data_IF_938309350730
#
_entry.id   IF_938309350730
#
_cell.length_a   1.000
_cell.length_b   1.000
_cell.length_c   1.000
_cell.angle_alpha   90.00
_cell.angle_beta   90.00
_cell.angle_gamma   90.00
#
_symmetry.space_group_name_H-M   'P 1'
#
loop_
_entity.id
_entity.type
_entity.pdbx_description
1 polymer ?
#
# COMPACT_ATOMS: atom_id res chain seq x y z
N UNK A 1 -1.74 2.58 -2.66
CA UNK A 1 -1.99 1.44 -3.09
C UNK A 1 -3.27 0.95 -3.91
N UNK A 2 -3.47 -0.36 -4.21
CA UNK A 2 -4.82 -0.94 -4.12
C UNK A 2 -5.19 -1.62 -3.17
N UNK A 3 -6.10 -1.93 -2.22
CA UNK A 3 -6.47 -3.33 -1.90
C UNK A 3 -7.83 -3.35 -1.61
N UNK A 4 -8.13 -5.14 -1.84
CA UNK A 4 -9.40 -5.51 -1.97
C UNK A 4 -9.64 -6.53 -0.70
N UNK A 5 -10.55 -6.19 -0.09
CA UNK A 5 -11.53 -6.85 1.15
C UNK A 5 -12.59 -7.56 0.57
N UNK A 6 -12.39 -9.16 1.07
CA UNK A 6 -13.17 -10.13 0.63
C UNK A 6 -14.28 -10.26 0.63
N UNK A 7 -15.09 -9.33 1.01
CA UNK A 7 -16.69 -8.91 1.18
C UNK A 7 -16.93 -8.69 -0.43
N UNK A 8 -18.33 -9.80 -0.01
CA UNK A 8 -18.97 -9.65 -1.50
C UNK A 8 -18.46 -10.57 -2.55
N UNK A 9 -17.77 -11.01 -2.46
CA UNK A 9 -17.04 -12.16 -3.51
C UNK A 9 -17.90 -12.81 -4.19
N UNK A 10 -19.20 -13.07 -3.88
CA UNK A 10 -20.14 -13.99 -5.01
C UNK A 10 -20.90 -13.33 -4.81
N UNK A 11 -21.20 -12.29 -4.42
CA UNK A 11 -22.64 -11.03 -4.95
C UNK A 11 -22.73 -11.41 -6.50
N UNK A 12 -24.18 -10.85 -6.95
CA UNK A 12 -24.29 -11.28 -8.55
C UNK A 12 -24.16 -9.59 -8.74
N UNK A 13 -23.68 -9.31 -10.22
CA UNK A 13 -23.47 -8.15 -10.88
C UNK A 13 -24.57 -7.62 -11.62
N UNK A 14 -24.89 -6.38 -11.35
CA UNK A 14 -26.42 -5.82 -12.41
C UNK A 14 -25.35 -5.45 -13.63
N UNK A 15 -24.82 -6.51 -14.30
CA UNK A 15 -24.16 -5.96 -15.54
C UNK A 15 -24.79 -6.80 -16.78
N UNK A 16 -24.65 -6.92 -17.90
CA UNK A 16 -24.70 -8.27 -18.95
C UNK A 16 -23.93 -9.72 -18.63
N UNK A 17 -24.75 -10.58 -18.37
CA UNK A 17 -24.66 -11.71 -18.12
C UNK A 17 -24.15 -11.92 -16.75
N UNK A 18 -24.77 -11.13 -15.61
CA UNK A 18 -25.23 -11.43 -14.22
C UNK A 18 -23.89 -11.67 -13.66
N UNK A 19 -22.03 -11.82 -13.86
CA UNK A 19 -21.34 -12.74 -13.59
C UNK A 19 -21.36 -12.14 -11.91
N UNK A 20 -20.65 -13.20 -11.40
CA UNK A 20 -19.97 -12.64 -9.99
C UNK A 20 -19.30 -11.29 -9.62
N UNK A 21 -19.65 -10.67 -8.65
CA UNK A 21 -18.83 -9.42 -8.80
C UNK A 21 -17.23 -9.61 -8.52
N UNK A 22 -16.62 -10.92 -8.30
CA UNK A 22 -15.15 -11.17 -8.17
C UNK A 22 -14.82 -11.28 -9.53
N UNK A 23 -15.45 -11.82 -10.55
CA UNK A 23 -15.52 -12.04 -11.61
C UNK A 23 -15.57 -10.47 -12.45
N UNK A 24 -16.07 -9.61 -12.39
CA UNK A 24 -16.75 -8.01 -12.93
C UNK A 24 -15.21 -7.47 -12.27
N UNK A 25 -15.36 -7.44 -10.93
CA UNK A 25 -13.79 -6.71 -10.42
C UNK A 25 -12.35 -7.42 -11.22
N UNK A 26 -12.27 -8.11 -11.40
CA UNK A 26 -11.24 -8.80 -12.31
C UNK A 26 -11.34 -8.19 -14.02
N UNK A 27 -11.81 -8.53 -14.56
CA UNK A 27 -12.23 -8.11 -15.89
C UNK A 27 -12.30 -6.65 -16.20
N UNK A 28 -12.84 -5.74 -15.00
CA UNK A 28 -13.58 -4.61 -15.71
C UNK A 28 -12.18 -3.43 -14.46
N UNK A 29 -11.68 -3.82 -13.68
CA UNK A 29 -10.79 -3.23 -12.95
C UNK A 29 -9.62 -4.00 -12.63
N UNK A 30 -8.89 -5.32 -12.22
CA UNK A 30 -7.60 -5.52 -12.68
C UNK A 30 -7.23 -5.93 -13.62
N UNK A 31 -7.79 -6.87 -14.59
CA UNK A 31 -6.97 -6.50 -15.67
C UNK A 31 -6.64 -5.34 -16.62
N UNK A 32 -7.35 -4.60 -16.17
CA UNK A 32 -7.18 -2.78 -16.64
C UNK A 32 -6.49 -2.03 -16.10
N UNK A 33 -6.00 -2.18 -14.48
CA UNK A 33 -4.84 -1.43 -13.99
C UNK A 33 -4.02 -2.75 -13.15
N UNK A 34 -3.07 -2.72 -14.11
CA UNK A 34 -2.41 -3.65 -14.09
C UNK A 34 -0.99 -3.09 -12.77
N UNK A 35 -1.22 -2.70 -12.17
CA UNK A 35 -0.34 -1.89 -10.88
C UNK A 35 -0.60 -3.27 -9.90
N UNK A 36 0.23 -2.68 -8.90
CA UNK A 36 0.05 -3.83 -7.23
C UNK A 36 -1.41 -3.30 -6.38
N UNK A 37 -1.72 -5.05 -6.57
CA UNK A 37 -2.81 -5.15 -5.54
C UNK A 37 -3.04 -5.85 -4.97
N UNK A 38 -3.73 -5.60 -3.39
CA UNK A 38 -3.54 -6.65 -2.43
C UNK A 38 -4.68 -7.40 -2.39
N UNK A 39 -5.32 -8.33 -2.54
CA UNK A 39 -6.33 -9.09 -3.01
C UNK A 39 -6.50 -9.87 -1.57
N UNK A 40 -7.46 -9.71 -0.95
CA UNK A 40 -8.10 -10.93 0.05
C UNK A 40 -9.57 -11.75 -0.26
N UNK A 41 -9.56 -12.52 0.44
CA UNK A 41 -10.87 -13.64 0.43
C UNK A 41 -11.15 -13.52 1.99
N UNK A 42 -12.64 -14.04 2.12
CA UNK A 42 -13.35 -14.65 3.12
C UNK A 42 -13.77 -15.98 2.67
N UNK A 43 -12.88 -17.29 3.60
CA UNK A 43 -12.78 -18.87 3.09
C UNK A 43 -14.13 -18.69 3.35
N UNK A 44 -15.49 -18.39 3.95
CA UNK A 44 -16.65 -19.02 4.32
C UNK A 44 -17.42 -18.39 3.49
N UNK A 45 -17.10 -17.05 2.40
CA UNK A 45 -18.04 -17.24 0.77
C UNK A 45 -18.18 -17.60 0.10
N UNK A 46 -16.50 -18.75 -0.29
CA UNK A 46 -16.13 -19.31 -1.60
C UNK A 46 -15.79 -20.62 -1.13
N UNK A 47 -15.87 -21.33 -0.08
CA UNK A 47 -15.28 -22.21 -0.05
C UNK A 47 -16.52 -23.40 0.38
N UNK A 48 -16.76 -24.61 0.06
CA UNK A 48 -17.82 -25.47 -0.16
C UNK A 48 -18.52 -25.80 1.25
N UNK A 49 -17.17 -25.79 2.04
CA UNK A 49 -18.26 -25.72 3.35
C UNK A 49 -18.60 -24.74 3.95
N UNK A 50 -18.65 -23.68 3.02
CA UNK A 50 -18.67 -21.99 3.50
C UNK A 50 -20.49 -22.13 3.35
N UNK A 51 -20.76 -20.74 3.47
CA UNK A 51 -22.17 -20.33 3.28
C UNK A 51 -22.88 -20.73 2.21
N UNK A 52 -21.81 -20.52 1.19
CA UNK A 52 -22.24 -20.66 -0.47
C UNK A 52 -21.80 -21.74 -0.78
N UNK A 53 -21.62 -22.76 -0.62
CA UNK A 53 -21.39 -23.88 -1.23
C UNK A 53 -21.95 -24.30 -2.94
N UNK A 54 -23.01 -24.11 -2.88
CA UNK A 54 -23.30 -24.46 -4.93
C UNK A 54 -23.05 -23.07 -5.57
N UNK A 55 -22.18 -22.15 -5.01
CA UNK A 55 -21.28 -21.24 -5.78
C UNK A 55 -19.69 -21.34 -6.11
N UNK A 56 -19.40 -21.77 -5.16
CA UNK A 56 -17.89 -22.57 -4.03
C UNK A 56 -17.15 -22.80 -6.06
N UNK A 57 -17.59 -23.33 -6.48
CA UNK A 57 -16.99 -23.91 -7.78
C UNK A 57 -16.53 -22.78 -8.47
N UNK A 58 -17.64 -22.00 -8.89
CA UNK A 58 -17.21 -20.69 -9.98
C UNK A 58 -16.55 -19.66 -9.33
N UNK A 59 -17.02 -19.48 -7.60
CA UNK A 59 -15.85 -19.05 -6.85
C UNK A 59 -14.40 -19.07 -6.67
N UNK A 60 -14.40 -19.99 -6.38
CA UNK A 60 -12.86 -20.24 -6.29
C UNK A 60 -12.05 -20.65 -7.24
N UNK A 61 -12.58 -20.71 -8.46
CA UNK A 61 -11.96 -20.65 -10.03
C UNK A 61 -11.84 -19.55 -9.92
N UNK A 62 -12.62 -18.54 -9.94
CA UNK A 62 -12.32 -17.05 -10.02
C UNK A 62 -11.11 -16.49 -9.37
N UNK A 63 -11.15 -17.05 -8.02
CA UNK A 63 -10.37 -16.58 -7.03
C UNK A 63 -8.62 -17.49 -7.76
N UNK A 64 -8.72 -18.23 -7.85
CA UNK A 64 -7.33 -19.15 -8.72
C UNK A 64 -7.08 -18.16 -9.91
N UNK A 65 -8.14 -17.49 -10.56
CA UNK A 65 -7.74 -16.53 -11.88
C UNK A 65 -6.74 -15.25 -11.77
N UNK A 66 -7.55 -14.64 -10.54
CA UNK A 66 -7.34 -12.99 -9.90
C UNK A 66 -5.56 -13.60 -8.98
N UNK A 67 -5.54 -15.05 -8.08
CA UNK A 67 -4.03 -14.83 -7.66
C UNK A 67 -3.00 -14.94 -8.41
N UNK A 68 -3.40 -15.71 -9.92
CA UNK A 68 -2.57 -16.25 -11.11
C UNK A 68 -1.70 -14.68 -11.13
N UNK A 69 -2.80 -13.81 -11.64
CA UNK A 69 -2.18 -12.63 -11.84
C UNK A 69 -0.60 -11.40 -11.25
N UNK A 70 0.12 -11.17 -11.75
CA UNK A 70 1.55 -11.32 -11.56
C UNK A 70 1.36 -9.97 -10.73
N UNK A 71 0.55 -9.12 -10.67
CA UNK A 71 0.48 -7.52 -9.99
C UNK A 71 -0.08 -7.71 -8.84
N UNK A 72 -0.85 -8.86 -8.64
CA UNK A 72 -1.84 -9.58 -7.08
C UNK A 72 -1.17 -10.12 -6.11
N UNK A 73 -0.98 -9.69 -4.92
CA UNK A 73 -0.46 -10.25 -3.77
C UNK A 73 -1.58 -10.46 -2.80
N UNK A 74 -1.32 -11.77 -1.96
CA UNK A 74 -2.57 -12.29 -1.80
C UNK A 74 -2.69 -11.82 -0.35
N UNK A 75 -3.88 -12.10 0.23
CA UNK A 75 -4.01 -11.72 1.72
C UNK A 75 -5.11 -12.43 2.30
N UNK A 76 -5.62 -12.54 3.10
CA UNK A 76 -6.71 -12.99 4.27
C UNK A 76 -7.56 -11.96 4.75
N UNK A 77 -8.84 -12.59 4.19
CA UNK A 77 -10.07 -11.77 5.41
C UNK A 77 -10.55 -12.80 5.76
N UNK A 78 -10.12 -13.71 6.84
CA UNK A 78 -10.61 -14.23 8.14
C UNK A 78 -11.47 -15.07 7.15
N UNK A 79 -11.72 -16.24 8.32
CA UNK A 79 -12.84 -17.43 7.83
C UNK A 79 -14.07 -16.74 7.68
N UNK A 80 -14.75 -16.43 8.56
CA UNK A 80 -16.19 -16.50 8.82
C UNK A 80 -16.20 -14.86 8.87
N UNK A 81 -15.70 -13.82 8.50
CA UNK A 81 -15.50 -12.18 8.84
C UNK A 81 -15.96 -11.81 10.08
N UNK A 82 -15.05 -12.23 11.20
CA UNK A 82 -15.39 -11.36 12.55
C UNK A 82 -16.06 -10.34 12.34
N UNK A 83 -17.29 -9.54 13.27
CA UNK A 83 -17.69 -8.57 12.81
C UNK A 83 -17.08 -7.85 14.24
N UNK A 84 -16.64 -8.29 15.70
CA UNK A 84 -16.16 -7.96 16.87
C UNK A 84 -15.06 -9.12 16.97
N UNK A 85 -13.96 -8.70 16.66
CA UNK A 85 -12.89 -9.39 16.68
C UNK A 85 -12.44 -10.39 18.20
N UNK A 86 -12.60 -9.13 19.13
CA UNK A 86 -12.08 -8.55 20.68
C UNK A 86 -12.78 -10.11 21.45
N UNK A 87 -14.37 -10.19 21.12
CA UNK A 87 -14.95 -11.12 20.98
C UNK A 87 -14.43 -12.59 21.15
N UNK A 88 -13.90 -12.61 20.10
CA UNK A 88 -13.30 -14.26 19.91
C UNK A 88 -11.95 -14.90 21.16
N UNK A 89 -11.57 -13.72 21.70
CA UNK A 89 -10.57 -13.92 22.54
C UNK A 89 -11.24 -13.28 24.29
N UNK A 90 -12.55 -13.74 24.19
CA UNK A 90 -13.26 -13.49 25.55
C UNK A 90 -13.54 -12.48 26.13
N UNK A 91 -13.91 -11.24 25.55
CA UNK A 91 -14.28 -10.45 26.00
C UNK A 91 -15.93 -10.28 25.90
N UNK A 92 -16.22 -9.84 26.93
CA UNK A 92 -17.55 -10.08 27.51
C UNK A 92 -18.59 -8.71 27.40
N UNK A 93 -17.83 -7.63 27.64
CA UNK A 93 -18.41 -5.94 28.00
C UNK A 93 -18.64 -5.45 26.11
N UNK A 94 -18.47 -6.21 25.45
CA UNK A 94 -18.74 -5.97 24.03
C UNK A 94 -20.02 -5.58 24.18
N UNK A 95 -20.50 -4.98 22.44
CA UNK A 95 -21.31 -5.53 21.79
C UNK A 95 -21.63 -5.88 20.86
N UNK A 96 -22.58 -6.56 20.58
CA UNK A 96 -22.72 -7.45 19.74
C UNK A 96 -23.07 -6.77 18.25
N UNK A 97 -22.61 -7.24 17.05
CA UNK A 97 -23.04 -6.10 15.33
C UNK A 97 -24.14 -6.65 15.66
N UNK A 98 -25.05 -5.90 14.50
CA UNK A 98 -26.10 -6.03 13.88
C UNK A 98 -26.16 -7.33 13.02
N UNK A 99 -25.16 -7.79 12.46
CA UNK A 99 -24.84 -9.31 11.85
C UNK A 99 -24.87 -10.36 12.59
N UNK A 100 -24.16 -9.80 14.24
CA UNK A 100 -23.89 -10.89 14.93
C UNK A 100 -22.63 -10.95 15.20
N UNK A 101 -21.79 -11.75 15.89
CA UNK A 101 -20.46 -12.13 16.25
C UNK A 101 -19.45 -12.27 15.03
N UNK A 102 -19.99 -12.86 14.15
CA UNK A 102 -19.36 -13.59 12.89
C UNK A 102 -20.17 -14.07 12.00
N UNK A 103 -20.05 -14.05 10.46
CA UNK A 103 -21.34 -14.93 10.03
C UNK A 103 -21.54 -16.44 10.13
N UNK A 104 -23.05 -16.36 9.74
CA UNK A 104 -23.61 -17.39 10.47
C UNK A 104 -22.94 -18.71 9.89
N UNK A 105 -21.89 -19.46 9.97
CA UNK A 105 -21.43 -20.58 9.28
C UNK A 105 -22.24 -21.65 9.70
N UNK A 106 -22.37 -22.54 8.88
CA UNK A 106 -22.80 -24.19 9.59
C UNK A 106 -22.04 -24.63 10.38
N UNK A 107 -22.55 -25.80 11.71
CA UNK A 107 -21.09 -26.81 12.73
C UNK A 107 -19.70 -26.05 12.33
N UNK A 108 -19.94 -24.54 12.66
CA UNK A 108 -18.35 -24.06 13.23
C UNK A 108 -18.62 -23.13 14.04
N UNK A 109 -17.51 -23.51 15.31
CA UNK A 109 -16.97 -22.74 16.09
C UNK A 109 -15.88 -22.18 16.05
N UNK A 110 -16.39 -20.10 15.99
CA UNK A 110 -15.36 -19.55 16.22
C UNK A 110 -14.33 -19.67 17.19
N UNK A 111 -13.01 -19.42 16.46
CA UNK A 111 -11.77 -19.45 17.30
C UNK A 111 -10.26 -18.47 16.64
N UNK A 112 -9.53 -17.63 17.33
CA UNK A 112 -8.79 -16.90 16.99
C UNK A 112 -7.71 -17.22 15.56
N UNK A 113 -7.64 -18.84 15.59
CA UNK A 113 -6.91 -19.84 15.46
C UNK A 113 -7.52 -20.18 13.90
N UNK A 114 -8.70 -20.63 13.85
CA UNK A 114 -9.34 -21.28 12.87
C UNK A 114 -9.23 -19.73 11.99
N UNK A 115 -9.95 -18.56 12.33
CA UNK A 115 -10.01 -17.40 11.44
C UNK A 115 -8.68 -16.87 10.91
N UNK A 116 -7.75 -16.72 11.50
CA UNK A 116 -5.99 -16.41 10.91
C UNK A 116 -5.48 -17.25 9.84
N UNK A 117 -4.86 -18.56 10.91
CA UNK A 117 -4.45 -19.80 10.40
C UNK A 117 -5.08 -20.53 9.68
N UNK A 118 -6.04 -20.89 10.00
CA UNK A 118 -6.94 -21.57 9.09
C UNK A 118 -7.56 -21.25 7.29
N UNK A 119 -7.68 -19.85 7.19
CA UNK A 119 -8.18 -19.26 6.42
C UNK A 119 -6.88 -19.08 5.55
N UNK A 120 -5.31 -18.77 5.90
CA UNK A 120 -3.73 -18.60 5.72
C UNK A 120 -4.08 -19.89 4.56
N UNK A 121 -4.12 -20.95 5.33
CA UNK A 121 -4.04 -21.98 4.58
C UNK A 121 -4.75 -22.45 3.99
N UNK A 122 -5.82 -22.46 3.80
CA UNK A 122 -6.92 -22.69 2.60
C UNK A 122 -6.89 -22.43 1.22
N UNK A 123 -6.15 -21.07 1.57
CA UNK A 123 -5.49 -20.01 0.51
C UNK A 123 -4.64 -20.39 -0.35
N UNK A 124 -3.39 -20.54 0.62
CA UNK A 124 -1.88 -21.17 0.09
C UNK A 124 -2.31 -22.65 -0.28
N UNK A 125 -2.81 -23.51 0.12
CA UNK A 125 -2.98 -24.70 -0.39
C UNK A 125 -3.80 -24.98 -1.12
N UNK A 126 -5.17 -24.29 -1.51
CA UNK A 126 -6.55 -24.44 -2.47
C UNK A 126 -6.38 -23.90 -3.82
N UNK A 127 -5.97 -22.49 -2.97
CA UNK A 127 -6.27 -20.98 -4.08
C UNK A 127 -5.26 -19.83 -4.50
N UNK A 128 -4.37 -20.27 -4.03
CA UNK A 128 -2.64 -19.78 -4.88
C UNK A 128 -1.90 -20.97 -5.71
N UNK A 129 -1.12 -19.95 -6.81
CA UNK A 129 -0.37 -20.58 -7.32
C UNK A 129 0.87 -20.97 -6.95
N UNK A 130 1.79 -22.31 -7.47
CA UNK A 130 2.90 -22.82 -6.24
C UNK A 130 3.89 -21.47 -6.18
N UNK A 131 4.28 -20.42 -7.12
CA UNK A 131 5.04 -19.10 -6.46
C UNK A 131 4.54 -18.79 -5.62
N UNK A 132 3.40 -18.56 -5.15
CA UNK A 132 2.70 -17.37 -4.13
C UNK A 132 2.38 -17.77 -3.05
N UNK A 133 2.13 -17.08 -1.94
CA UNK A 133 1.51 -17.05 -0.56
C UNK A 133 0.99 -15.93 -0.20
N UNK A 134 -0.15 -16.01 0.38
CA UNK A 134 -0.50 -15.12 1.83
C UNK A 134 0.74 -14.37 2.45
N UNK A 135 0.51 -13.06 2.36
CA UNK A 135 1.50 -12.33 2.98
C UNK A 135 1.01 -11.17 4.02
N UNK A 136 -0.61 -10.61 3.64
CA UNK A 136 -1.04 -9.77 4.88
C UNK A 136 -2.34 -10.61 5.12
N UNK A 137 -2.55 -10.25 6.20
CA UNK A 137 -4.04 -9.98 6.80
C UNK A 137 -4.90 -9.15 6.97
N UNK A 138 -5.71 -9.04 6.58
CA UNK A 138 -7.05 -7.75 6.64
C UNK A 138 -7.93 -7.55 7.83
N UNK A 139 -8.00 -7.05 8.57
CA UNK A 139 -8.98 -7.07 9.20
C UNK A 139 -10.57 -6.89 8.97
N UNK A 140 -11.50 -7.75 9.04
CA UNK A 140 -12.71 -7.86 8.70
C UNK A 140 -13.23 -6.91 10.20
N UNK A 141 -14.74 -6.62 9.81
CA UNK A 141 -15.39 -6.30 11.10
C UNK A 141 -15.18 -4.92 11.49
N UNK A 142 -15.03 -4.98 12.76
CA UNK A 142 -14.67 -3.22 13.58
C UNK A 142 -13.21 -3.40 13.37
N UNK A 143 -12.42 -4.29 12.78
CA UNK A 143 -11.29 -3.87 12.46
C UNK A 143 -9.96 -3.66 13.79
N UNK A 144 -10.80 -4.04 14.93
CA UNK A 144 -9.90 -4.42 16.26
C UNK A 144 -9.62 -5.66 16.82
N UNK A 145 -8.53 -5.90 16.49
CA UNK A 145 -7.99 -7.29 16.33
C UNK A 145 -7.64 -7.05 18.14
N UNK A 146 -7.53 -8.34 19.52
CA UNK A 146 -6.96 -8.24 20.71
C UNK A 146 -5.61 -8.75 20.38
N UNK A 147 -4.97 -8.89 21.24
CA UNK A 147 -3.61 -9.38 21.56
C UNK A 147 -3.21 -10.75 21.09
N UNK A 148 -4.39 -11.34 21.14
CA UNK A 148 -3.68 -13.12 20.89
C UNK A 148 -3.74 -12.78 18.99
N UNK A 149 -4.76 -12.31 18.76
CA UNK A 149 -5.16 -12.13 17.09
C UNK A 149 -3.65 -11.40 16.72
N UNK A 150 -3.23 -10.19 16.88
CA UNK A 150 -1.90 -9.57 16.39
C UNK A 150 -0.73 -10.48 16.60
N UNK A 151 -0.52 -10.97 17.80
CA UNK A 151 0.59 -12.18 18.26
C UNK A 151 0.64 -13.14 17.02
N UNK A 152 -0.81 -13.41 16.97
CA UNK A 152 -0.28 -15.04 15.67
C UNK A 152 -0.24 -14.37 14.07
N UNK A 153 -0.79 -13.24 13.96
CA UNK A 153 -0.10 -12.67 12.90
C UNK A 153 1.25 -12.50 12.62
N UNK A 154 1.70 -12.10 13.44
CA UNK A 154 3.33 -11.59 13.67
C UNK A 154 4.01 -13.00 13.71
N UNK A 155 3.68 -13.71 14.35
CA UNK A 155 4.19 -15.08 14.25
C UNK A 155 3.89 -16.36 12.93
N UNK A 156 2.74 -15.95 12.38
CA UNK A 156 2.86 -16.26 10.89
C UNK A 156 3.94 -15.50 10.02
N UNK A 157 4.16 -14.51 10.00
CA UNK A 157 5.18 -13.79 9.42
C UNK A 157 4.28 -12.55 8.12
N UNK A 158 3.21 -13.05 8.67
CA UNK A 158 2.70 -11.44 8.06
C UNK A 158 1.98 -10.59 8.47
N UNK A 159 1.93 -9.40 7.12
CA UNK A 159 1.55 -7.84 7.35
C UNK A 159 0.41 -7.75 8.22
N UNK A 160 0.00 -7.23 8.60
CA UNK A 160 -1.68 -6.74 8.77
C UNK A 160 -1.96 -5.54 8.44
N UNK A 161 -3.38 -5.15 8.39
CA UNK A 161 -3.31 -3.78 7.74
C UNK A 161 -5.21 -3.68 7.95
N UNK A 162 -5.54 -2.89 7.93
CA UNK A 162 -7.30 -2.36 8.25
C UNK A 162 -7.70 -2.02 9.42
N UNK A 163 -8.99 -1.32 9.79
CA UNK A 163 -8.97 -0.15 10.72
C UNK A 163 -8.86 0.89 10.45
N UNK A 164 -8.37 2.04 11.67
CA UNK A 164 -8.23 3.22 11.30
C UNK A 164 -9.28 3.99 10.66
N UNK A 165 -10.08 5.56 10.32
CA UNK A 165 -10.91 6.28 10.20
C UNK A 165 -10.65 7.06 9.39
N UNK A 166 -9.97 7.33 8.44
CA UNK A 166 -9.21 8.43 7.75
C UNK A 166 -10.44 8.90 6.46
N UNK A 167 -10.93 9.49 6.17
CA UNK A 167 -11.84 10.66 5.54
C UNK A 167 -12.25 11.80 5.88
N UNK A 168 -12.02 12.50 5.35
CA UNK A 168 -12.00 14.02 4.15
C UNK A 168 -12.08 14.80 3.55
N UNK A 169 -13.31 15.33 3.71
CA UNK A 169 -14.29 15.75 2.34
C UNK A 169 -14.20 17.16 2.76
N UNK A 170 -14.27 18.17 2.02
CA UNK A 170 -14.58 19.57 1.82
C UNK A 170 -15.37 19.82 3.07
N UNK A 171 -16.41 19.59 3.46
CA UNK A 171 -17.39 19.69 4.34
C UNK A 171 -17.00 19.05 5.84
N UNK A 172 -16.04 18.54 5.94
CA UNK A 172 -15.52 17.98 7.39
C UNK A 172 -13.93 18.01 7.42
N UNK A 173 -13.37 19.15 6.53
CA UNK A 173 -11.78 19.25 6.59
C UNK A 173 -11.42 19.69 7.27
N UNK A 174 -10.97 18.78 8.37
CA UNK A 174 -10.30 18.95 9.94
C UNK A 174 -9.41 17.91 10.05
N UNK A 175 -8.09 17.90 10.92
CA UNK A 175 -6.92 17.17 11.03
C UNK A 175 -7.63 16.10 12.16
N UNK A 176 -8.65 16.20 12.75
CA UNK A 176 -9.41 15.49 13.45
C UNK A 176 -10.46 14.13 12.59
N UNK A 177 -10.48 13.85 11.49
CA UNK A 177 -10.82 13.03 10.83
C UNK A 177 -9.54 12.78 10.49
N UNK A 178 -7.84 12.91 10.27
CA UNK A 178 -7.33 12.21 9.73
C UNK A 178 -6.89 11.10 11.11
N UNK A 179 -6.85 9.56 11.35
CA UNK A 179 -6.02 8.82 12.25
C UNK A 179 -4.43 8.97 12.08
N UNK A 180 -4.21 8.17 12.87
CA UNK A 180 -2.72 7.59 13.06
C UNK A 180 -2.30 6.69 11.91
N UNK A 181 -0.98 5.90 11.92
CA UNK A 181 -0.51 5.36 11.02
C UNK A 181 -0.99 3.80 11.82
N UNK A 182 -0.97 3.67 12.59
CA UNK A 182 -1.12 2.41 13.74
C UNK A 182 -1.40 2.31 15.05
N UNK A 183 -1.63 1.72 15.84
CA UNK A 183 -1.77 1.81 16.88
C UNK A 183 -1.05 -0.23 17.49
N UNK A 184 -0.37 0.96 18.16
CA UNK A 184 0.81 -0.16 18.82
C UNK A 184 0.12 -0.87 20.24
N UNK A 185 0.05 -1.87 20.32
CA UNK A 185 -0.49 -2.80 21.08
C UNK A 185 1.40 -3.75 22.00
N UNK A 186 0.77 -4.46 23.46
CA UNK A 186 2.14 -5.15 24.17
C UNK A 186 2.46 -6.01 23.31
N UNK A 187 1.74 -6.80 22.15
CA UNK A 187 1.98 -8.00 20.83
C UNK A 187 2.73 -7.60 19.89
N UNK A 188 2.28 -6.41 19.20
CA UNK A 188 2.58 -6.00 18.22
C UNK A 188 2.02 -4.42 17.59
N UNK A 189 2.20 -4.42 16.39
CA UNK A 189 2.09 -3.24 15.59
C UNK A 189 0.58 -3.67 14.62
N UNK A 190 -0.63 -2.92 14.67
CA UNK A 190 -1.58 -2.58 13.91
C UNK A 190 -1.54 -1.85 13.19
N UNK A 191 -1.39 -2.07 11.53
CA UNK A 191 -0.98 -0.64 10.92
C UNK A 191 -3.03 -0.24 10.27
N UNK A 192 -3.00 0.85 10.22
CA UNK A 192 -4.47 1.04 9.18
C UNK A 192 -3.99 1.27 8.53
N UNK A 193 -5.58 0.87 7.29
CA UNK A 193 -5.60 1.44 6.22
C UNK A 193 -5.28 3.05 5.83
N UNK A 194 -4.55 3.64 5.35
CA UNK A 194 -4.42 5.45 4.78
C UNK A 194 -5.61 6.04 4.70
N UNK A 195 -6.74 5.53 3.99
CA UNK A 195 -8.09 6.01 3.62
C UNK A 195 -9.33 5.43 3.50
N UNK A 196 -10.03 5.78 4.18
CA UNK A 196 -11.34 4.07 3.89
C UNK A 196 -11.75 4.06 3.15
N UNK A 197 -12.61 3.16 3.07
CA UNK A 197 -12.90 1.79 1.77
C UNK A 197 -14.34 2.66 1.46
N UNK A 198 -15.05 2.56 0.63
CA UNK A 198 -15.99 2.60 -0.29
C UNK A 198 -17.44 2.52 0.09
N UNK A 199 -17.16 1.89 1.18
CA UNK A 199 -18.62 1.60 2.09
C UNK A 199 -18.79 2.72 2.89
N UNK A 200 -17.58 3.89 3.26
CA UNK A 200 -17.96 5.18 4.72
C UNK A 200 -18.65 6.24 3.12
N UNK A 201 -18.35 6.42 1.70
CA UNK A 201 -18.80 6.96 1.17
C UNK A 201 -19.93 6.71 0.54
N UNK A 202 -20.52 5.69 0.67
CA UNK A 202 -21.93 5.06 0.00
C UNK A 202 -22.85 4.90 1.34
N UNK A 203 -23.00 5.30 2.53
CA UNK A 203 -23.58 5.16 3.13
C UNK A 203 -23.90 3.73 3.93
N UNK A 204 -22.72 2.97 4.04
CA UNK A 204 -22.46 1.21 4.40
C UNK A 204 -23.33 0.61 3.19
N UNK A 205 -23.05 1.09 2.21
CA UNK A 205 -23.77 0.45 0.52
C UNK A 205 -25.31 0.50 0.62
N UNK A 206 -25.91 1.40 1.37
CA UNK A 206 -27.23 2.18 1.29
C UNK A 206 -26.95 3.02 -0.28
N UNK A 207 -25.88 3.39 -0.90
CA UNK A 207 -25.99 4.68 -1.84
C UNK A 207 -25.74 6.02 -1.61
N UNK A 208 -25.44 6.66 -2.45
CA UNK A 208 -25.06 6.56 -3.67
C UNK A 208 -24.33 5.62 -4.25
N UNK A 209 -24.42 4.20 -4.93
CA UNK A 209 -23.39 3.61 -5.64
C UNK A 209 -22.25 3.81 -5.79
N UNK A 210 -22.22 5.24 -6.62
CA UNK A 210 -21.07 5.55 -7.40
C UNK A 210 -20.32 6.91 -6.19
N UNK A 211 -21.00 7.06 -5.11
CA UNK A 211 -20.17 7.29 -3.64
C UNK A 211 -18.73 7.51 -3.47
N UNK A 212 -18.23 6.48 -3.97
CA UNK A 212 -16.86 6.30 -3.47
C UNK A 212 -15.62 7.42 -4.95
N UNK A 213 -16.34 8.06 -5.80
CA UNK A 213 -15.48 9.21 -6.39
C UNK A 213 -15.00 10.26 -5.74
N UNK A 214 -15.82 10.07 -4.65
CA UNK A 214 -15.34 11.39 -3.25
C UNK A 214 -14.36 11.21 -2.67
N UNK A 215 -13.55 10.24 -3.00
CA UNK A 215 -11.66 9.65 -1.77
C UNK A 215 -11.26 10.50 -3.15
N UNK A 216 -11.29 10.79 -4.22
CA UNK A 216 -10.25 12.05 -4.68
C UNK A 216 -10.38 13.14 -4.32
N UNK A 217 -11.37 13.72 -3.75
CA UNK A 217 -11.62 14.65 -3.05
C UNK A 217 -10.14 14.72 -1.72
N UNK A 218 -10.75 13.47 -0.78
CA UNK A 218 -9.76 13.22 0.37
C UNK A 218 -8.49 13.20 -0.37
N UNK A 219 -8.16 11.95 -1.12
CA UNK A 219 -6.47 12.22 -1.76
C UNK A 219 -5.64 13.34 -1.86
N UNK A 220 -6.58 14.57 -2.52
CA UNK A 220 -6.65 16.17 -2.30
C UNK A 220 -5.98 16.80 -1.25
N UNK A 221 -7.31 16.90 -0.40
CA UNK A 221 -7.06 17.00 0.89
C UNK A 221 -5.72 16.54 2.00
N UNK A 222 -5.49 15.20 1.67
CA UNK A 222 -4.45 14.86 2.25
C UNK A 222 -3.11 14.85 1.23
N UNK A 223 -2.90 16.06 0.95
CA UNK A 223 -1.65 16.04 0.05
C UNK A 223 -0.97 16.88 -0.10
N UNK A 224 -2.05 18.00 0.10
CA UNK A 224 -1.66 19.93 0.17
C UNK A 224 -2.72 20.44 1.44
N UNK A 225 -2.31 21.56 1.98
CA UNK A 225 -0.97 22.04 1.84
C UNK A 225 0.50 21.04 2.61
N UNK A 226 0.02 20.41 3.00
CA UNK A 226 0.92 19.91 3.81
C UNK A 226 0.39 17.68 3.45
N UNK A 227 1.65 16.60 3.39
CA UNK A 227 1.32 15.87 3.43
C UNK A 227 1.04 14.58 4.42
N UNK A 228 0.18 14.35 4.37
CA UNK A 228 -0.71 13.76 5.98
C UNK A 228 -0.54 12.14 5.81
N UNK A 229 -1.13 11.99 4.71
CA UNK A 229 -1.53 10.43 4.42
C UNK A 229 -1.10 9.99 2.88
N UNK A 230 -0.71 8.56 2.59
CA UNK A 230 -0.92 8.33 0.86
C UNK A 230 -1.80 7.92 0.37
N UNK A 231 -2.08 7.86 -1.01
CA UNK A 231 -3.26 7.17 -1.54
C UNK A 231 -3.70 5.86 -1.59
N UNK A 232 -4.97 5.33 -0.65
CA UNK A 232 -5.22 3.93 -0.65
C UNK A 232 -6.55 3.56 -1.59
N UNK A 233 -6.32 3.04 -2.47
CA UNK A 233 -7.67 2.42 -3.25
C UNK A 233 -8.19 1.27 -2.61
N UNK A 234 -8.65 1.55 -1.46
CA UNK A 234 -9.59 0.18 -0.69
C UNK A 234 -11.06 0.58 -0.80
N UNK A 235 -10.98 -0.61 -1.30
CA UNK A 235 -12.70 -1.35 -1.52
C UNK A 235 -13.23 -2.79 -1.66
N UNK A 236 -14.07 -3.65 -1.72
CA UNK A 236 -14.25 -4.64 -1.60
C UNK A 236 -15.01 -5.33 -2.59
N UNK A 237 -15.20 -6.31 -2.90
CA UNK A 237 -15.74 -7.09 -3.93
C UNK A 237 -17.13 -6.93 -4.50
N UNK A 238 -18.24 -6.24 -3.77
CA UNK A 238 -19.68 -5.68 -3.75
C UNK A 238 -19.53 -4.64 -4.30
N UNK A 239 -18.02 -3.98 -4.74
CA UNK A 239 -17.97 -2.70 -5.43
C UNK A 239 -18.32 -3.08 -6.98
N UNK A 240 -17.79 -4.74 -7.48
CA UNK A 240 -18.03 -5.14 -8.48
C UNK A 240 -19.44 -5.67 -9.01
N UNK A 241 -20.36 -5.00 -7.95
CA UNK A 241 -22.00 -5.23 -8.20
C UNK A 241 -22.31 -4.36 -8.75
N UNK A 242 -22.46 -3.58 -9.11
CA UNK A 242 -23.43 -2.59 -9.70
C UNK A 242 -21.93 -1.65 -10.25
N UNK A 243 -22.85 -0.99 -11.73
CA UNK A 243 -22.50 -0.22 -12.65
C UNK A 243 -22.05 0.76 -12.34
N UNK A 244 -22.85 1.69 -11.19
CA UNK A 244 -22.03 2.99 -11.01
C UNK A 244 -20.79 2.61 -9.70
N UNK A 245 -21.12 1.68 -9.08
CA UNK A 245 -19.86 1.58 -8.75
C UNK A 245 -18.48 1.16 -9.07
N UNK A 246 -18.42 0.15 -9.92
CA UNK A 246 -17.57 -0.03 -11.26
C UNK A 246 -16.79 1.02 -11.79
N UNK A 247 -17.90 1.95 -12.22
CA UNK A 247 -17.48 3.55 -12.91
C UNK A 247 -16.52 4.01 -12.10
N UNK A 248 -17.51 4.50 -10.98
CA UNK A 248 -16.66 5.16 -10.04
C UNK A 248 -15.17 4.70 -9.53
N UNK A 249 -15.12 3.41 -9.76
CA UNK A 249 -13.19 2.89 -8.97
C UNK A 249 -12.33 2.72 -10.68
N UNK A 250 -13.24 2.89 -11.74
CA UNK A 250 -12.50 3.31 -12.87
C UNK A 250 -11.91 5.07 -13.04
N UNK A 251 -12.77 5.72 -12.60
CA UNK A 251 -12.72 6.92 -12.42
C UNK A 251 -11.31 7.24 -11.28
N UNK A 252 -11.47 6.65 -10.22
CA UNK A 252 -10.77 7.03 -8.90
C UNK A 252 -8.99 6.29 -9.60
N UNK A 253 -8.78 5.09 -10.37
CA UNK A 253 -8.06 4.49 -10.45
C UNK A 253 -6.84 5.32 -11.59
N UNK A 254 -8.47 6.17 -12.92
CA UNK A 254 -8.08 6.99 -13.83
C UNK A 254 -7.09 7.84 -13.25
N UNK A 255 -7.93 8.85 -12.05
CA UNK A 255 -7.31 9.91 -11.54
C UNK A 255 -6.03 9.52 -10.90
N UNK A 256 -6.34 8.73 -10.12
CA UNK A 256 -4.39 8.54 -8.89
C UNK A 256 -3.44 8.40 -10.48
N UNK A 257 -3.47 7.45 -11.10
CA UNK A 257 -2.26 7.15 -11.99
C UNK A 257 -2.41 8.38 -13.13
N UNK A 258 -2.74 9.49 -12.95
CA UNK A 258 -2.66 10.58 -14.11
C UNK A 258 -1.34 11.36 -12.82
N UNK A 259 -1.15 11.28 -11.47
CA UNK A 259 -0.46 11.86 -10.57
C UNK A 259 0.75 10.80 -10.62
N UNK A 260 1.64 11.57 -10.27
CA UNK A 260 2.70 11.20 -9.46
C UNK A 260 3.25 10.33 -8.86
N UNK A 261 2.94 8.98 -8.73
CA UNK A 261 2.81 7.96 -7.93
C UNK A 261 3.87 7.22 -7.51
N UNK A 262 3.84 6.41 -6.88
CA UNK A 262 4.69 5.06 -6.42
C UNK A 262 3.70 3.75 -6.15
N UNK A 263 3.15 3.42 -7.27
CA UNK A 263 2.31 2.39 -6.90
C UNK A 263 3.09 1.27 -6.20
N UNK A 264 2.81 0.18 -4.80
CA UNK A 264 3.41 -0.65 -4.00
C UNK A 264 2.29 -1.34 -3.41
N UNK A 265 2.66 -2.53 -2.99
CA UNK A 265 1.35 -3.52 -2.46
C UNK A 265 1.02 -2.88 -1.29
N UNK A 266 0.19 -3.19 -0.02
CA UNK A 266 -0.24 -2.85 1.16
C UNK A 266 1.08 -3.32 2.36
N UNK A 267 1.63 -4.90 1.58
CA UNK A 267 2.18 -5.33 2.89
C UNK A 267 3.78 -4.07 2.65
N UNK A 268 4.03 -3.14 1.57
CA UNK A 268 5.09 -2.52 1.93
C UNK A 268 4.75 -1.53 2.64
N UNK A 269 3.81 -0.92 2.29
CA UNK A 269 3.23 0.42 3.29
C UNK A 269 3.36 0.13 5.02
N UNK A 270 2.86 -1.70 4.96
CA UNK A 270 2.96 -1.88 6.69
C UNK A 270 4.14 -1.97 7.04
N UNK A 271 5.44 -2.58 5.90
CA UNK A 271 6.65 -2.74 6.68
C UNK A 271 7.41 -0.75 6.93
N UNK A 272 6.80 -0.07 6.09
CA UNK A 272 7.13 1.02 6.11
C UNK A 272 6.64 2.13 7.24
N UNK A 273 5.19 1.52 7.57
CA UNK A 273 4.87 1.86 8.70
C UNK A 273 5.63 1.46 10.30
N UNK A 274 5.82 0.25 10.07
CA UNK A 274 6.63 -0.51 11.42
C UNK A 274 8.31 0.05 11.25
N UNK A 275 8.71 0.44 10.11
CA UNK A 275 10.23 1.29 9.85
C UNK A 275 9.64 2.71 10.76
N UNK A 276 8.89 3.39 10.40
CA UNK A 276 8.37 4.94 10.96
C UNK A 276 8.37 4.28 12.42
N UNK A 277 7.47 3.47 12.99
CA UNK A 277 7.17 3.23 14.62
C UNK A 277 8.71 2.80 15.43
N UNK A 278 9.62 2.04 15.22
CA UNK A 278 11.04 1.47 14.97
C UNK A 278 12.05 2.86 15.24
N UNK A 279 11.24 3.59 14.48
CA UNK A 279 12.95 4.59 13.64
C UNK A 279 13.27 5.43 15.22
N UNK A 280 15.09 5.43 15.25
CA UNK A 280 15.15 6.31 16.33
C UNK A 280 16.91 6.90 15.92
N UNK A 281 16.97 7.62 16.44
CA UNK A 281 17.66 8.51 15.93
C UNK A 281 18.94 8.70 17.09
N UNK A 282 20.42 8.54 16.34
CA UNK A 282 21.58 8.62 17.56
C UNK A 282 22.69 8.85 16.96
N UNK A 283 23.54 10.02 18.22
CA UNK A 283 24.35 10.83 17.46
C UNK A 283 25.52 10.38 17.67
N UNK A 284 26.18 10.32 16.25
CA UNK A 284 27.85 9.17 16.46
C UNK A 284 28.91 10.58 16.41
N UNK A 285 28.66 11.48 16.37
CA UNK A 285 29.22 12.52 16.99
C UNK A 285 28.67 14.31 16.85
N UNK A 286 29.32 15.41 16.96
CA UNK A 286 29.22 16.21 17.02
C UNK A 286 28.20 16.94 15.70
N UNK A 287 26.84 16.75 15.84
CA UNK A 287 26.06 17.05 15.02
C UNK A 287 25.94 16.06 13.45
N UNK A 288 26.34 15.07 14.19
CA UNK A 288 26.14 13.82 13.33
C UNK A 288 25.27 12.29 13.86
N UNK A 289 24.10 12.66 12.76
CA UNK A 289 22.65 11.78 13.27
C UNK A 289 22.70 10.82 12.43
N UNK A 290 22.49 9.67 12.87
CA UNK A 290 22.15 8.20 12.21
C UNK A 290 20.79 7.93 13.16
N UNK A 291 20.22 7.72 11.32
CA UNK A 291 18.92 7.00 11.77
C UNK A 291 19.01 5.00 11.78
N UNK A 292 18.38 4.85 12.91
CA UNK A 292 18.15 3.55 12.34
C UNK A 292 16.80 2.95 12.42
N UNK A 293 16.31 1.62 11.76
CA UNK A 293 14.80 1.43 11.71
C UNK A 293 14.69 0.03 11.34
N UNK A 294 14.10 -0.94 11.69
CA UNK A 294 13.85 -2.05 11.27
C UNK A 294 13.37 -2.13 9.82
N UNK A 295 13.42 -1.37 8.98
CA UNK A 295 12.87 -1.30 7.66
C UNK A 295 13.34 0.08 7.00
N UNK A 296 13.89 0.57 6.18
CA UNK A 296 14.66 1.29 5.59
C UNK A 296 13.58 2.16 5.52
N UNK A 297 13.85 3.73 6.07
CA UNK A 297 12.73 4.89 6.38
C UNK A 297 13.62 5.45 4.86
N UNK A 298 12.56 5.72 3.89
CA UNK A 298 13.09 6.10 2.46
C UNK A 298 13.39 7.80 2.20
N UNK A 299 12.29 8.42 2.67
CA UNK A 299 11.94 9.91 3.12
C UNK A 299 12.29 10.60 4.32
N UNK A 300 12.50 11.29 4.45
CA UNK A 300 12.47 12.20 5.63
C UNK A 300 11.82 13.51 5.18
N UNK A 301 10.70 14.22 6.13
CA UNK A 301 10.64 15.23 5.66
C UNK A 301 10.76 16.47 7.01
N UNK A 302 11.37 17.64 6.97
CA UNK A 302 11.86 18.99 7.63
C UNK A 302 11.56 19.86 6.72
N UNK A 303 11.39 20.89 7.56
CA UNK A 303 10.67 22.61 6.49
C UNK A 303 11.69 23.07 6.27
N UNK A 304 11.47 23.52 4.80
CA UNK A 304 12.79 24.62 4.06
C UNK A 304 13.41 25.00 4.88
N UNK A 305 13.02 25.75 6.01
CA UNK A 305 14.21 26.52 6.76
C UNK A 305 15.20 25.87 7.56
N UNK A 306 14.72 24.45 7.65
CA UNK A 306 16.01 23.85 8.51
C UNK A 306 16.82 23.65 7.71
N UNK A 307 17.40 24.14 6.54
CA UNK A 307 18.03 23.62 5.06
C UNK A 307 18.45 22.06 4.80
N UNK A 308 19.26 21.71 4.53
CA UNK A 308 19.71 20.61 3.71
C UNK A 308 20.42 19.27 4.93
N UNK A 309 19.95 17.92 4.36
CA UNK A 309 20.55 16.85 5.18
C UNK A 309 21.60 16.41 3.85
N UNK A 310 22.95 15.95 4.85
CA UNK A 310 23.91 15.39 3.68
C UNK A 310 24.28 14.26 4.25
N UNK A 311 24.82 13.53 3.96
CA UNK A 311 25.43 12.44 4.38
C UNK A 311 26.01 11.11 3.49
N UNK A 312 26.49 9.85 3.72
CA UNK A 312 25.87 8.73 2.60
C UNK A 312 24.60 8.13 2.69
N UNK A 313 24.19 7.78 1.35
CA UNK A 313 23.12 7.28 1.35
C UNK A 313 21.90 8.71 0.83
N UNK A 314 21.87 9.72 1.08
CA UNK A 314 21.69 10.79 0.68
C UNK A 314 21.35 11.16 -0.52
N UNK A 315 20.35 10.53 -1.51
CA UNK A 315 20.35 10.25 -3.27
C UNK A 315 19.77 12.12 -3.49
N UNK A 316 19.19 12.57 -2.32
CA UNK A 316 18.49 14.05 -2.91
C UNK A 316 17.39 14.18 -2.77
N UNK A 317 16.53 15.36 -2.93
CA UNK A 317 15.16 15.62 -2.25
C UNK A 317 14.40 16.60 -2.78
N UNK A 318 13.41 17.20 -3.06
CA UNK A 318 12.50 17.64 -3.24
C UNK A 318 11.31 18.60 -2.24
N UNK A 319 10.88 19.95 -2.69
CA UNK A 319 11.21 20.93 -1.96
C UNK A 319 9.04 20.92 -2.61
N UNK A 320 8.13 20.93 -1.22
CA UNK A 320 6.71 20.86 -1.72
C UNK A 320 5.99 21.58 -0.73
N UNK A 321 5.75 22.96 -0.66
CA UNK A 321 4.43 23.48 0.29
C UNK A 321 5.34 23.56 1.39
N UNK A 322 6.78 24.18 1.37
CA UNK A 322 7.42 24.77 2.72
C UNK A 322 8.10 23.65 3.04
N UNK A 323 7.84 21.99 2.83
CA UNK A 323 8.50 21.13 3.30
C UNK A 323 9.47 20.65 2.46
N UNK A 324 10.56 19.77 2.89
CA UNK A 324 11.68 19.54 2.19
C UNK A 324 11.51 17.88 2.33
N UNK A 325 11.37 17.07 0.98
CA UNK A 325 11.39 15.58 1.52
C UNK A 325 12.57 14.95 0.68
N UNK A 326 13.78 15.01 1.66
CA UNK A 326 15.00 14.01 1.77
C UNK A 326 14.96 12.72 1.64
N UNK A 327 15.46 12.31 0.07
CA UNK A 327 15.13 10.98 -0.33
C UNK A 327 16.55 10.23 -0.50
N UNK A 328 16.44 8.75 0.42
CA UNK A 328 17.35 8.10 1.40
C UNK A 328 17.69 6.44 0.56
N UNK A 329 18.97 6.07 0.49
CA UNK A 329 19.14 4.98 0.21
C UNK A 329 18.52 4.03 1.18
N UNK A 330 18.67 2.63 1.10
CA UNK A 330 17.80 1.48 1.99
C UNK A 330 18.98 1.36 2.93
N UNK A 331 20.67 2.01 2.78
CA UNK A 331 21.93 1.79 3.84
C UNK A 331 21.96 3.01 3.65
N UNK A 332 22.07 3.85 4.67
CA UNK A 332 22.46 5.48 5.33
C UNK A 332 23.28 5.33 6.30
N UNK A 333 24.21 6.25 6.09
CA UNK A 333 25.69 6.80 7.25
C UNK A 333 25.00 7.92 8.13
N UNK A 334 25.56 8.31 8.97
CA UNK A 334 25.67 9.61 9.62
C UNK A 334 24.85 10.83 8.23
N UNK A 335 24.15 11.52 8.90
CA UNK A 335 23.38 12.35 8.23
C UNK A 335 23.74 13.87 9.36
N UNK A 336 24.28 15.21 8.39
CA UNK A 336 24.64 16.76 9.20
C UNK A 336 23.92 17.26 8.23
N UNK A 337 23.07 18.10 9.05
CA UNK A 337 22.31 19.55 8.67
C UNK A 337 23.48 20.55 7.75
N UNK A 338 22.92 21.17 7.07
CA UNK A 338 23.67 21.97 6.17
C UNK A 338 22.62 23.20 5.90
N UNK A 339 23.11 24.19 5.53
CA UNK A 339 22.34 25.83 5.68
C UNK A 339 22.54 26.08 4.42
N UNK A 340 23.44 25.37 3.60
CA UNK A 340 23.99 25.73 2.14
C UNK A 340 23.52 24.64 1.38
N UNK A 341 22.65 24.84 0.14
CA UNK A 341 22.44 23.78 -0.51
C UNK A 341 24.13 22.92 -1.40
N UNK A 342 23.78 21.92 -1.34
CA UNK A 342 24.75 20.74 -1.98
C UNK A 342 24.49 20.82 -3.37
N UNK A 343 25.76 21.76 -3.55
CA UNK A 343 25.83 21.29 -4.98
C UNK A 343 26.13 20.05 -5.90
N UNK A 344 25.49 20.68 -7.36
CA UNK A 344 25.64 19.62 -8.31
C UNK A 344 24.47 18.41 -8.12
N UNK A 345 24.31 17.80 -9.23
CA UNK A 345 23.03 17.12 -9.28
C UNK A 345 22.16 16.50 -8.16
N UNK A 346 21.23 15.91 -8.18
CA UNK A 346 20.59 15.39 -7.28
C UNK A 346 19.32 15.09 -7.50
N UNK A 347 18.97 13.29 -6.96
CA UNK A 347 17.65 12.76 -7.25
C UNK A 347 16.72 13.92 -6.79
N UNK A 348 15.93 14.24 -7.75
CA UNK A 348 14.21 14.99 -7.29
C UNK A 348 13.27 14.15 -7.23
N UNK A 349 12.98 12.82 -7.67
CA UNK A 349 12.09 12.05 -7.48
C UNK A 349 12.29 10.95 -8.26
N UNK A 350 11.35 9.87 -7.59
CA UNK A 350 12.07 8.72 -8.52
C UNK A 350 10.24 7.93 -8.00
N UNK A 351 9.87 7.16 -8.83
CA UNK A 351 8.55 5.98 -8.68
C UNK A 351 9.28 4.63 -8.25
N UNK A 352 10.10 4.51 -8.16
CA UNK A 352 10.43 3.04 -7.80
C UNK A 352 11.00 2.95 -6.31
N UNK A 353 11.16 1.48 -5.84
CA UNK A 353 11.99 0.86 -4.35
C UNK A 353 13.62 0.69 -4.99
N UNK A 354 14.23 0.87 -4.55
CA UNK A 354 15.71 0.80 -4.01
C UNK A 354 15.79 -0.22 -3.28
N UNK A 355 16.55 -1.24 -4.29
CA UNK A 355 16.80 -3.22 -3.31
C UNK A 355 18.10 -2.59 -3.12
N UNK A 356 19.05 -1.97 -4.23
CA UNK A 356 20.56 -1.52 -3.57
C UNK A 356 20.49 -0.18 -4.19
N UNK A 357 21.18 0.72 -3.96
CA UNK A 357 21.90 1.58 -4.32
C UNK A 357 23.08 2.03 -3.35
N UNK A 358 24.00 2.56 -4.10
CA UNK A 358 25.44 3.08 -4.22
C UNK A 358 25.41 4.54 -4.89
N UNK A 359 25.36 5.71 -4.05
CA UNK A 359 25.57 7.07 -4.37
C UNK A 359 27.14 7.26 -4.17
N UNK A 360 28.32 7.24 -5.16
CA UNK A 360 29.02 8.02 -5.44
C UNK A 360 29.16 9.20 -6.32
N UNK A 361 29.68 10.24 -5.29
CA UNK A 361 29.86 11.80 -5.77
C UNK A 361 31.77 11.96 -5.62
N UNK A 362 31.94 12.15 -6.75
CA UNK A 362 33.17 12.54 -7.35
C UNK A 362 33.66 12.91 -8.25
N UNK A 363 34.34 13.98 -7.23
CA UNK A 363 34.92 15.07 -8.62
C UNK A 363 33.86 15.97 -9.95
N UNK A 364 33.03 16.27 -9.02
CA UNK A 364 31.42 17.07 -9.68
C UNK A 364 30.49 16.47 -9.97
N UNK A 365 31.21 14.66 -10.14
CA UNK A 365 30.25 13.59 -10.88
C UNK A 365 29.24 12.94 -9.98
N UNK A 366 28.19 13.10 -10.01
CA UNK A 366 27.09 12.63 -9.72
C UNK A 366 26.55 10.84 -10.22
N UNK A 367 26.95 10.16 -9.73
CA UNK A 367 26.56 8.95 -10.09
C UNK A 367 25.58 8.35 -9.34
N UNK A 368 24.79 7.13 -9.51
CA UNK A 368 24.06 6.03 -8.77
C UNK A 368 23.84 4.91 -9.39
N UNK A 369 24.55 3.70 -9.18
CA UNK A 369 24.35 2.76 -9.16
C UNK A 369 23.35 2.25 -8.36
N UNK A 370 22.32 0.77 -9.41
CA UNK A 370 20.91 0.40 -8.40
C UNK A 370 20.40 -0.77 -9.12
N UNK A 371 19.99 -1.02 -7.91
CA UNK A 371 18.85 -2.09 -8.16
C UNK A 371 17.23 -1.92 -7.87
N UNK A 372 16.17 -2.06 -8.87
CA UNK A 372 14.73 -1.07 -8.02
C UNK A 372 14.23 -3.11 -8.63
N UNK A 373 12.78 -2.47 -8.10
CA UNK A 373 11.20 -2.69 -8.41
C UNK A 373 10.38 -1.50 -7.94
N UNK A 374 9.01 -1.83 -9.05
CA UNK A 374 8.30 -0.61 -9.28
C UNK A 374 7.02 -1.28 -9.58
N UNK A 375 5.98 -0.56 -8.89
CA UNK A 375 4.64 -0.99 -9.55
C UNK A 375 4.09 -0.38 -10.80
N UNK A 376 4.97 0.11 -11.58
CA UNK A 376 4.82 0.87 -13.00
C UNK A 376 6.15 0.83 -13.55
N UNK A 377 6.08 1.16 -15.26
CA UNK A 377 7.85 1.36 -15.34
C UNK A 377 8.53 2.77 -14.66
N UNK A 378 9.31 2.38 -14.61
CA UNK A 378 10.22 3.03 -13.82
C UNK A 378 10.94 4.30 -14.50
N UNK A 379 10.74 5.32 -13.79
CA UNK A 379 11.45 6.64 -13.64
C UNK A 379 11.88 7.58 -12.56
N UNK A 380 13.00 8.43 -13.18
CA UNK A 380 13.97 8.82 -12.56
C UNK A 380 13.81 10.24 -13.21
N UNK A 381 14.29 11.34 -11.64
CA UNK A 381 14.16 12.77 -11.85
C UNK A 381 14.95 13.58 -11.50
N UNK A 382 15.77 14.03 -12.38
CA UNK A 382 17.36 14.74 -11.57
C UNK A 382 17.19 16.07 -12.26
N UNK A 383 17.67 17.11 -10.93
CA UNK A 383 17.90 18.35 -10.94
C UNK A 383 19.79 18.67 -10.80
N UNK A 384 19.64 20.12 -11.46
CA UNK A 384 20.90 20.43 -11.57
C UNK A 384 22.06 19.65 -12.30
N UNK A 385 21.58 18.91 -13.22
CA UNK A 385 22.17 17.97 -14.84
C UNK A 385 21.75 18.50 -15.85
N UNK A 386 22.93 18.79 -16.56
CA UNK A 386 22.90 19.42 -18.32
C UNK A 386 22.04 17.76 -18.76
N UNK A 387 22.65 16.70 -18.46
CA UNK A 387 22.59 15.78 -19.03
C UNK A 387 22.60 14.40 -17.78
N UNK A 388 22.15 13.57 -18.10
CA UNK A 388 22.51 11.44 -17.61
C UNK A 388 22.51 10.49 -18.60
N UNK A 389 23.28 9.99 -18.27
CA UNK A 389 23.41 8.71 -19.29
C UNK A 389 23.28 7.37 -18.53
N UNK A 390 22.32 6.59 -18.46
CA UNK A 390 21.53 5.17 -18.10
C UNK A 390 22.59 4.10 -19.10
N UNK A 391 22.91 3.64 -18.16
CA UNK A 391 23.73 2.37 -18.49
C UNK A 391 23.09 0.50 -17.78
N UNK A 392 23.30 -0.58 -18.26
CA UNK A 392 22.82 -1.91 -17.75
C UNK A 392 21.48 -1.94 -18.48
N UNK A 393 20.86 -1.54 -19.10
CA UNK A 393 19.55 -1.38 -20.04
C UNK A 393 19.19 -2.10 -21.23
N UNK A 394 20.65 -2.40 -21.53
CA UNK A 394 21.57 -2.71 -22.56
C UNK A 394 22.70 -1.39 -23.03
N UNK A 395 22.28 -0.94 -24.48
CA UNK A 395 23.11 0.39 -24.96
C UNK A 395 22.32 1.57 -24.35
N UNK A 396 23.92 2.21 -23.77
CA UNK A 396 23.94 3.40 -22.94
C UNK A 396 23.10 4.49 -23.67
N UNK A 397 22.33 5.13 -23.06
CA UNK A 397 21.23 6.14 -23.28
C UNK A 397 21.23 6.98 -22.58
N UNK A 398 21.46 8.19 -23.75
CA UNK A 398 21.26 10.00 -22.81
C UNK A 398 19.98 10.14 -22.91
N UNK A 399 20.03 11.23 -21.90
CA UNK A 399 19.26 12.05 -21.52
C UNK A 399 19.84 13.31 -21.01
N UNK A 400 19.21 14.80 -22.03
CA UNK A 400 19.27 15.85 -22.07
C UNK A 400 17.84 16.67 -20.91
N UNK A 401 18.63 17.57 -20.16
CA UNK A 401 17.52 18.43 -19.05
C UNK A 401 16.33 19.48 -20.43
N UNK A 402 15.58 19.01 -19.91
CA UNK A 402 14.27 20.18 -20.30
C UNK A 402 13.85 20.89 -18.93
N UNK A 403 13.21 22.17 -19.01
CA UNK A 403 12.95 22.83 -18.04
C UNK A 403 14.19 22.60 -16.45
N UNK A 404 15.40 22.62 -16.68
CA UNK A 404 16.03 22.24 -15.62
C UNK A 404 16.25 21.05 -14.68
N UNK A 405 15.24 19.95 -15.46
CA UNK A 405 15.56 18.65 -15.30
C UNK A 405 15.76 17.67 -16.28
N UNK A 406 16.22 16.48 -15.44
CA UNK A 406 16.37 15.56 -16.56
C UNK A 406 15.53 14.38 -16.37
N UNK A 407 14.59 13.71 -17.11
CA UNK A 407 13.79 12.66 -16.69
C UNK A 407 14.36 11.94 -17.79
N UNK A 408 14.52 10.21 -16.84
CA UNK A 408 15.09 9.15 -17.20
C UNK A 408 14.00 8.04 -17.23
N UNK A 409 13.64 7.52 -18.41
CA UNK A 409 12.73 6.83 -17.85
C UNK A 409 13.84 5.28 -18.16
N UNK A 410 13.11 4.13 -17.28
CA UNK A 410 13.70 3.29 -17.20
C UNK A 410 13.17 1.90 -17.69
N UNK A 411 11.78 2.39 -18.18
CA UNK A 411 10.96 1.86 -18.86
C UNK A 411 10.82 -0.06 -18.53
N UNK A 412 10.94 -0.21 -17.21
CA UNK A 412 10.89 -1.77 -17.18
C UNK A 412 10.48 -1.25 -15.28
N UNK A 413 9.32 -2.37 -14.83
CA UNK A 413 8.95 -2.57 -13.57
C UNK A 413 10.35 -2.92 -12.63
N UNK A 414 11.18 -3.62 -12.90
CA UNK A 414 12.56 -3.45 -12.19
C UNK A 414 13.62 -3.96 -12.93
N UNK A 415 15.16 -4.06 -12.55
CA UNK A 415 15.92 -4.28 -12.60
C UNK A 415 17.17 -4.27 -11.89
N UNK A 416 18.50 -5.18 -12.26
CA UNK A 416 19.54 -5.14 -11.91
C UNK A 416 20.87 -4.89 -12.68
N UNK A 417 21.60 -3.89 -11.68
CA UNK A 417 22.72 -3.58 -12.39
C UNK A 417 23.31 -2.25 -12.94
N UNK A 418 21.72 -1.23 -12.83
CA UNK A 418 21.86 -0.33 -13.33
C UNK A 418 22.73 0.80 -12.72
N UNK A 419 23.26 2.00 -13.95
CA UNK A 419 24.29 3.04 -13.27
C UNK A 419 23.59 4.28 -13.91
N UNK A 420 23.18 4.96 -13.31
CA UNK A 420 23.45 6.45 -14.14
C UNK A 420 24.18 7.79 -13.61
N UNK A 421 24.60 8.05 -14.57
CA UNK A 421 25.74 9.07 -14.33
C UNK A 421 25.41 10.36 -15.01
N UNK A 422 25.04 11.74 -13.95
CA UNK A 422 24.72 13.12 -14.05
C UNK A 422 25.88 14.01 -14.21
N UNK A 423 25.98 15.15 -15.09
CA UNK A 423 26.92 16.50 -15.05
C UNK A 423 25.94 17.33 -15.68
#
# INVERSE_FOLDING_TARGET
>A
MAHIDGDGFVSRAEIRGTPLAAKATLDEVLKRFPIPHTVSIIEAEIAPHGLFPQLSREAEAIAREIFREPYVELASHAFSHPFVWRHLEGRTDLKQDVYGWNMPVPNYTPTVEREIAGSVDYINTRLAPPDKRVKVFLWSGDAIPGDRALALTEALGLENTNGGDTKVLPETNSLTHVWPIGRPRPTGLQVYAPVMNENVYTNLWQGPYYGYRDVIKTFELLNAPRRLKPMDIYYHFYSGSKYASLNALIEVYTWALKHPVTPMYISEYARRARGFYDARWTEEGPGQLRLHSAWPVRTLRMPVSEGWLTGPGVLGWQDKDGERYVHLAPETGALTRQRQQPAGPWLASANVIWDRVVSVRDNGRWQLDFDFHAGQPGELQVRAARECVLKGSGAPATYRAKTGMVTVPLGQQQGVGYRLECR
#
